data_IF_964113269015
#
_entry.id   IF_964113269015
#
_cell.length_a   1.000
_cell.length_b   1.000
_cell.length_c   1.000
_cell.angle_alpha   90.00
_cell.angle_beta   90.00
_cell.angle_gamma   90.00
#
_symmetry.space_group_name_H-M   'P 1'
#
loop_
_entity.id
_entity.type
_entity.pdbx_description
1 polymer ?
#
# COMPACT_ATOMS: atom_id res chain seq x y z
N UNK A 1 -12.45 -20.34 -10.67
CA UNK A 1 -13.04 -20.57 -9.86
C UNK A 1 -13.74 -19.16 -9.36
N UNK A 2 -14.84 -19.13 -8.68
CA UNK A 2 -15.42 -17.82 -8.07
C UNK A 2 -16.18 -18.02 -7.15
N UNK A 3 -15.79 -16.80 -6.02
CA UNK A 3 -16.18 -17.35 -4.47
C UNK A 3 -16.65 -15.82 -4.62
N UNK A 4 -17.65 -15.63 -3.57
CA UNK A 4 -18.39 -14.82 -3.01
C UNK A 4 -17.72 -14.94 -1.45
N UNK A 5 -17.36 -14.13 -0.23
CA UNK A 5 -16.75 -13.68 0.43
C UNK A 5 -16.73 -15.56 1.14
N UNK A 6 -15.48 -16.03 0.98
CA UNK A 6 -15.63 -17.42 1.59
C UNK A 6 -15.05 -17.65 2.87
N UNK A 7 -14.58 -16.31 3.10
CA UNK A 7 -14.07 -16.24 4.66
C UNK A 7 -15.22 -15.10 5.40
N UNK A 8 -16.23 -15.05 5.27
CA UNK A 8 -17.38 -14.76 6.24
C UNK A 8 -17.91 -15.72 6.72
N UNK A 9 -17.85 -15.32 8.09
CA UNK A 9 -18.56 -15.73 9.08
C UNK A 9 -17.96 -17.16 9.48
N UNK A 10 -16.58 -16.85 9.38
CA UNK A 10 -15.77 -17.80 9.53
C UNK A 10 -14.81 -17.15 10.93
N UNK A 11 -14.37 -17.97 12.11
CA UNK A 11 -13.02 -17.98 12.74
C UNK A 11 -12.16 -16.98 12.62
N UNK A 12 -11.18 -16.57 12.81
CA UNK A 12 -9.84 -16.44 12.15
C UNK A 12 -8.96 -17.88 11.84
N UNK A 13 -8.82 -18.68 12.65
CA UNK A 13 -8.39 -20.12 12.46
C UNK A 13 -8.89 -20.61 11.07
N UNK A 14 -10.32 -21.20 11.29
CA UNK A 14 -11.15 -21.29 10.24
C UNK A 14 -11.12 -20.34 8.86
N UNK A 15 -10.39 -19.71 8.73
CA UNK A 15 -10.32 -18.34 7.40
C UNK A 15 -9.15 -18.82 6.66
N UNK A 16 -8.15 -18.84 7.69
CA UNK A 16 -6.52 -18.85 7.65
C UNK A 16 -6.43 -19.99 6.46
N UNK A 17 -7.41 -21.49 7.42
CA UNK A 17 -7.16 -22.62 6.30
C UNK A 17 -7.91 -22.59 4.87
N UNK A 18 -9.51 -21.90 4.77
CA UNK A 18 -9.51 -21.42 3.29
C UNK A 18 -8.48 -21.00 2.48
N UNK A 19 -8.08 -20.14 3.33
CA UNK A 19 -6.96 -19.10 2.42
C UNK A 19 -5.87 -20.00 2.24
N UNK A 20 -5.25 -20.62 2.57
CA UNK A 20 -4.45 -21.42 2.60
C UNK A 20 -5.02 -22.52 1.46
N UNK A 21 -6.14 -23.12 1.27
CA UNK A 21 -6.48 -24.10 0.37
C UNK A 21 -6.59 -23.64 -1.10
N UNK A 22 -7.20 -22.25 -0.91
CA UNK A 22 -7.53 -21.52 -2.08
C UNK A 22 -6.47 -21.23 -2.68
N UNK A 23 -5.05 -20.69 -1.68
CA UNK A 23 -3.45 -20.27 -2.27
C UNK A 23 -2.82 -21.68 -3.30
N UNK A 24 -2.99 -22.82 -2.38
CA UNK A 24 -2.41 -23.97 -2.60
C UNK A 24 -2.97 -24.37 -4.30
N UNK A 25 -4.76 -24.19 -3.96
CA UNK A 25 -5.18 -24.67 -5.46
C UNK A 25 -4.81 -23.60 -6.53
N UNK A 26 -4.23 -22.49 -6.45
CA UNK A 26 -3.98 -21.53 -8.09
C UNK A 26 -2.59 -21.72 -7.79
N UNK A 27 -1.76 -21.98 -7.30
CA UNK A 27 -0.28 -22.31 -7.33
C UNK A 27 0.24 -23.52 -8.06
N UNK A 28 -0.79 -24.44 -7.22
CA UNK A 28 -0.02 -26.50 -7.48
C UNK A 28 -1.00 -26.69 -8.63
N UNK A 29 -2.58 -26.09 -8.78
CA UNK A 29 -3.50 -27.09 -9.69
C UNK A 29 -3.69 -25.89 -11.07
N UNK A 30 -3.15 -24.82 -10.83
CA UNK A 30 -3.10 -24.12 -11.65
C UNK A 30 -4.44 -23.27 -12.33
N UNK A 31 -5.53 -23.46 -11.23
CA UNK A 31 -6.46 -23.04 -11.00
C UNK A 31 -6.93 -21.27 -11.01
N UNK A 32 -7.46 -20.84 -11.92
CA UNK A 32 -7.85 -19.36 -11.85
C UNK A 32 -8.98 -19.00 -10.93
N UNK A 33 -8.93 -18.19 -9.72
CA UNK A 33 -9.59 -17.72 -8.84
C UNK A 33 -9.89 -16.60 -8.56
N UNK A 34 -11.25 -16.16 -8.74
CA UNK A 34 -11.58 -14.64 -8.50
C UNK A 34 -12.38 -15.22 -6.87
N UNK A 35 -11.83 -13.91 -6.16
CA UNK A 35 -13.05 -13.62 -4.63
C UNK A 35 -13.21 -12.37 -4.70
N UNK A 36 -14.46 -12.44 -4.26
CA UNK A 36 -15.00 -11.46 -3.28
C UNK A 36 -14.61 -11.19 -1.86
N UNK A 37 -14.26 -10.37 -1.00
CA UNK A 37 -14.37 -9.58 0.46
C UNK A 37 -13.78 -8.47 0.48
N UNK A 38 -14.53 -7.92 1.79
CA UNK A 38 -14.11 -7.01 2.84
C UNK A 38 -12.94 -6.78 3.55
N UNK A 39 -12.46 -8.13 3.73
CA UNK A 39 -11.12 -8.04 4.54
C UNK A 39 -9.76 -7.78 4.14
N UNK A 40 -9.88 -7.04 3.69
CA UNK A 40 -8.34 -6.68 2.97
C UNK A 40 -7.15 -7.44 3.31
N UNK A 41 -6.76 -7.99 4.58
CA UNK A 41 -5.90 -8.41 4.65
C UNK A 41 -5.89 -9.77 4.69
N UNK A 42 -7.16 -10.50 4.35
CA UNK A 42 -7.16 -11.81 3.25
C UNK A 42 -6.79 -12.02 2.28
N UNK A 43 -7.27 -10.30 1.65
CA UNK A 43 -7.03 -10.23 0.13
C UNK A 43 -5.69 -10.02 -0.07
N UNK A 44 -4.60 -9.16 0.75
CA UNK A 44 -3.22 -8.75 0.80
C UNK A 44 -2.88 -9.99 1.21
N UNK A 45 -2.61 -11.17 1.20
CA UNK A 45 -2.53 -12.05 2.05
C UNK A 45 -2.48 -13.56 0.66
N UNK A 46 -3.10 -13.84 0.01
CA UNK A 46 -3.36 -14.58 -0.83
C UNK A 46 -3.19 -14.23 -2.47
N UNK A 47 -3.82 -12.92 -2.74
CA UNK A 47 -4.39 -12.24 -4.08
C UNK A 47 -2.63 -11.74 -4.64
N UNK A 48 -2.28 -11.81 -6.13
CA UNK A 48 -1.72 -11.21 -6.66
C UNK A 48 -2.21 -9.68 -7.07
N UNK A 49 -3.42 -9.77 -8.01
CA UNK A 49 -3.73 -9.05 -7.93
C UNK A 49 -5.21 -8.48 -7.70
N UNK A 50 -5.99 -6.93 -7.65
CA UNK A 50 -6.89 -6.75 -6.69
C UNK A 50 -7.65 -5.89 -7.89
N UNK A 51 -8.94 -5.79 -7.51
CA UNK A 51 -10.27 -5.21 -7.98
C UNK A 51 -10.74 -4.12 -7.08
N UNK A 52 -10.57 -2.99 -7.08
CA UNK A 52 -11.65 -1.76 -6.51
C UNK A 52 -12.52 -1.71 -7.21
N UNK A 53 -13.74 -1.89 -6.70
CA UNK A 53 -15.07 -1.56 -7.56
C UNK A 53 -15.89 -0.42 -6.44
N UNK A 54 -15.59 0.72 -6.57
CA UNK A 54 -15.98 2.01 -6.41
C UNK A 54 -16.97 2.90 -7.11
N UNK A 55 -17.95 2.95 -6.84
CA UNK A 55 -19.00 4.28 -7.98
C UNK A 55 -19.43 3.43 -9.29
N UNK A 56 -19.21 2.31 -9.23
CA UNK A 56 -18.83 1.62 -10.65
C UNK A 56 -18.08 1.31 -11.44
N UNK A 57 -16.78 2.17 -11.14
CA UNK A 57 -15.39 1.70 -11.63
C UNK A 57 -14.84 0.89 -11.01
N UNK A 58 -14.36 0.30 -11.36
CA UNK A 58 -13.13 -0.57 -11.78
C UNK A 58 -11.84 0.09 -11.51
N UNK A 59 -11.15 -0.48 -10.50
CA UNK A 59 -9.68 0.04 -10.67
C UNK A 59 -8.78 -0.73 -10.66
N UNK A 60 -7.28 -1.31 -11.17
CA UNK A 60 -6.56 -2.42 -10.95
C UNK A 60 -5.61 -1.95 -9.72
N UNK A 61 -5.10 -2.91 -9.04
CA UNK A 61 -3.78 -2.74 -8.13
C UNK A 61 -3.47 -4.24 -8.13
N UNK A 62 -2.38 -3.96 -8.24
CA UNK A 62 -0.92 -5.20 -7.95
C UNK A 62 -0.65 -5.16 -6.93
N UNK A 63 -0.92 -6.43 -6.06
CA UNK A 63 -0.84 -6.66 -4.59
C UNK A 63 0.43 -8.02 -4.34
N UNK A 64 1.10 -8.06 -3.31
CA UNK A 64 1.91 -9.21 -3.28
C UNK A 64 3.66 -8.62 -3.34
N UNK A 65 4.28 -9.89 -3.60
CA UNK A 65 5.88 -9.73 -3.06
C UNK A 65 6.44 -8.81 -3.94
N UNK A 66 6.09 -7.84 -5.13
CA UNK A 66 6.38 -7.56 -5.85
C UNK A 66 5.88 -5.69 -5.91
N UNK A 67 4.97 -5.55 -4.89
CA UNK A 67 4.61 -4.38 -4.81
C UNK A 67 5.21 -3.99 -3.94
N UNK A 68 6.20 -3.00 -4.15
CA UNK A 68 7.56 -2.59 -2.77
C UNK A 68 7.17 -1.30 -2.88
N UNK A 69 6.27 -0.52 -2.48
CA UNK A 69 5.96 1.05 -2.45
C UNK A 69 6.00 0.44 -0.67
N UNK A 70 6.58 1.92 -0.26
CA UNK A 70 7.17 2.64 1.38
C UNK A 70 5.84 3.73 1.46
N UNK A 71 5.34 3.63 2.90
CA UNK A 71 5.06 4.78 2.94
C UNK A 71 5.88 5.32 3.63
N UNK A 72 5.98 6.94 3.57
CA UNK A 72 7.10 7.54 4.65
C UNK A 72 6.16 8.67 4.83
N UNK A 73 6.45 8.81 6.22
CA UNK A 73 6.14 10.00 6.87
C UNK A 73 7.08 10.49 7.15
N UNK A 74 6.85 12.28 6.78
CA UNK A 74 8.07 12.85 7.06
C UNK A 74 7.61 14.11 8.03
N UNK A 75 8.28 14.55 8.95
CA UNK A 75 8.01 15.89 9.11
C UNK A 75 9.42 16.91 9.51
N UNK A 76 9.07 18.14 8.50
CA UNK A 76 10.12 19.35 8.36
C UNK A 76 10.38 19.79 9.38
N UNK A 77 11.75 20.53 9.73
CA UNK A 77 12.11 21.41 10.43
C UNK A 77 11.32 22.71 10.25
N UNK A 78 10.83 23.26 8.97
CA UNK A 78 9.94 24.10 8.32
C UNK A 78 9.18 24.28 7.17
N UNK A 79 8.31 25.39 6.90
CA UNK A 79 7.82 25.28 5.76
C UNK A 79 8.64 25.51 4.77
N UNK A 80 9.62 26.08 4.70
CA UNK A 80 10.71 26.03 3.59
C UNK A 80 11.27 25.03 2.81
N UNK A 81 11.65 24.02 4.03
CA UNK A 81 12.14 22.59 3.83
C UNK A 81 11.40 21.63 2.88
N UNK A 82 9.80 21.89 4.09
CA UNK A 82 8.68 21.25 3.12
C UNK A 82 8.45 21.79 1.84
N UNK A 83 8.62 23.27 1.10
CA UNK A 83 7.74 23.32 0.15
C UNK A 83 8.99 22.77 -0.61
N UNK A 84 10.31 22.97 -0.62
CA UNK A 84 11.79 22.70 -1.35
C UNK A 84 11.52 21.08 -1.59
N UNK A 85 11.22 20.12 -0.58
CA UNK A 85 10.82 18.64 -0.96
C UNK A 85 9.69 18.64 -1.82
N UNK A 86 8.78 18.92 -1.51
CA UNK A 86 7.21 19.09 -2.41
C UNK A 86 7.84 19.42 -4.05
N UNK A 87 8.45 20.52 -4.37
CA UNK A 87 8.76 20.83 -5.66
C UNK A 87 9.65 20.12 -6.57
N UNK A 88 10.73 19.74 -5.63
CA UNK A 88 11.75 18.71 -6.11
C UNK A 88 11.48 17.62 -6.62
N UNK A 89 11.29 16.68 -5.71
CA UNK A 89 10.87 15.35 -5.84
C UNK A 89 10.26 14.38 -6.57
N UNK A 90 10.78 13.61 -6.74
CA UNK A 90 10.35 13.22 -7.99
C UNK A 90 10.08 11.25 -7.84
N UNK A 91 10.13 11.04 -6.27
CA UNK A 91 10.13 9.59 -5.92
C UNK A 91 8.96 9.07 -5.88
N UNK A 92 8.13 9.34 -5.66
CA UNK A 92 6.42 8.71 -5.14
C UNK A 92 5.21 10.26 -4.83
N UNK A 93 4.42 9.66 -5.00
CA UNK A 93 2.92 10.38 -4.63
C UNK A 93 2.73 11.22 -3.48
N UNK A 94 2.45 11.96 -2.81
CA UNK A 94 2.25 12.60 -1.88
C UNK A 94 0.62 12.38 -1.56
N UNK A 95 0.22 11.38 -0.71
CA UNK A 95 -0.74 10.80 -0.29
C UNK A 95 -1.66 11.78 0.74
N UNK A 96 -0.92 12.64 1.53
CA UNK A 96 -1.77 13.27 2.77
C UNK A 96 -0.58 14.89 3.22
N UNK A 97 -0.58 15.43 3.48
CA UNK A 97 -0.23 16.61 3.61
C UNK A 97 -0.74 17.33 5.13
N UNK A 98 0.14 17.72 6.12
CA UNK A 98 -0.23 18.03 7.52
C UNK A 98 0.51 19.07 7.95
N UNK A 99 0.25 20.27 7.86
CA UNK A 99 1.39 21.23 8.18
C UNK A 99 2.48 21.11 7.77
N UNK A 100 3.42 21.12 8.92
CA UNK A 100 4.94 20.35 8.63
C UNK A 100 5.20 19.49 8.08
N UNK A 101 4.09 17.88 8.04
CA UNK A 101 4.31 16.72 7.97
C UNK A 101 3.70 16.66 6.52
N UNK A 102 4.48 15.49 5.47
CA UNK A 102 4.16 14.79 4.30
C UNK A 102 3.75 13.44 4.65
N UNK A 103 2.81 12.55 3.61
CA UNK A 103 3.67 11.12 3.79
C UNK A 103 3.27 11.03 2.36
N UNK A 104 4.36 10.00 1.98
CA UNK A 104 4.51 9.75 0.82
C UNK A 104 4.50 8.22 0.53
N UNK A 105 3.95 8.11 -0.82
CA UNK A 105 3.99 6.32 -1.50
C UNK A 105 4.85 6.71 -2.14
N UNK A 106 5.83 5.69 -2.39
CA UNK A 106 7.05 5.32 -3.34
C UNK A 106 8.06 3.86 -3.42
N UNK A 107 8.32 4.14 -4.27
CA UNK A 107 8.96 2.98 -4.58
C UNK A 107 10.75 2.92 -4.13
N UNK A 108 11.22 3.71 -3.21
CA UNK A 108 12.10 4.13 -3.08
C UNK A 108 13.46 3.63 -1.86
N UNK A 109 14.37 3.40 -1.62
CA UNK A 109 15.08 3.41 -0.51
C UNK A 109 15.36 4.67 0.31
N UNK A 110 15.56 4.34 1.88
CA UNK A 110 15.36 5.34 2.42
C UNK A 110 16.54 6.74 2.36
N UNK A 111 18.01 5.44 2.38
CA UNK A 111 18.85 6.09 1.73
C UNK A 111 18.70 6.90 0.96
N UNK A 112 18.39 6.87 -0.26
CA UNK A 112 18.10 8.01 -1.55
C UNK A 112 16.90 9.05 -0.71
N UNK A 113 16.16 8.82 0.09
CA UNK A 113 15.42 10.27 0.46
C UNK A 113 16.57 10.92 1.31
N UNK A 114 17.37 10.14 2.41
CA UNK A 114 18.31 10.79 2.97
C UNK A 114 19.18 11.57 2.11
N UNK A 115 20.17 11.04 1.32
CA UNK A 115 20.97 11.77 0.16
C UNK A 115 19.99 12.69 -0.15
N UNK A 116 19.04 12.94 -1.06
CA UNK A 116 18.19 14.16 -1.27
C UNK A 116 18.19 14.93 -0.13
N UNK A 117 18.00 14.93 0.69
CA UNK A 117 17.40 15.88 1.90
C UNK A 117 19.04 16.28 1.78
N UNK A 118 20.01 15.96 2.23
CA UNK A 118 21.51 16.55 2.14
C UNK A 118 21.74 17.11 1.14
N UNK A 119 21.38 16.61 0.09
CA UNK A 119 21.88 17.60 -1.27
C UNK A 119 21.26 18.86 -1.15
N UNK A 120 19.85 19.00 -1.14
CA UNK A 120 19.09 19.84 -1.00
C UNK A 120 19.17 20.60 0.17
N UNK A 121 19.90 20.51 1.04
CA UNK A 121 19.98 21.12 2.58
C UNK A 121 18.89 21.37 3.64
N UNK A 122 17.59 19.93 3.02
CA UNK A 122 16.45 20.12 4.21
C UNK A 122 16.51 19.12 5.19
N UNK A 123 15.93 19.99 5.89
CA UNK A 123 16.46 19.67 7.11
C UNK A 123 14.87 18.89 7.78
N UNK A 124 15.24 17.29 8.38
CA UNK A 124 13.87 16.52 8.51
C UNK A 124 14.21 16.38 10.18
N UNK A 125 12.59 16.66 11.08
CA UNK A 125 12.95 16.10 12.35
C UNK A 125 12.26 15.12 12.73
N UNK A 126 11.80 14.27 12.07
CA UNK A 126 11.26 12.98 12.12
C UNK A 126 10.96 12.41 10.79
N UNK A 127 11.13 10.81 11.21
CA UNK A 127 11.32 9.86 10.11
C UNK A 127 11.16 8.80 10.05
N UNK A 128 9.58 8.32 9.08
CA UNK A 128 9.07 6.95 9.65
C UNK A 128 8.78 6.43 8.36
N UNK A 129 9.03 5.03 8.30
CA UNK A 129 8.56 4.70 7.02
C UNK A 129 7.91 2.88 7.08
N UNK A 130 6.84 2.51 6.55
CA UNK A 130 6.49 1.31 6.95
C UNK A 130 5.90 0.98 5.15
N UNK A 131 6.11 -0.96 5.08
CA UNK A 131 5.33 -0.75 3.63
C UNK A 131 4.23 -0.61 3.61
N UNK A 132 3.66 0.15 2.31
CA UNK A 132 2.23 0.25 1.92
C UNK A 132 1.76 -0.49 1.91
N UNK A 133 0.42 -1.18 2.75
CA UNK A 133 -0.98 -1.92 2.97
C UNK A 133 -1.98 -1.64 1.78
N UNK A 134 -2.48 -2.95 1.76
CA UNK A 134 -3.76 -2.71 0.94
C UNK A 134 -4.18 -1.96 0.90
N UNK A 135 -4.78 -1.78 2.75
CA UNK A 135 -5.60 -1.02 3.60
C UNK A 135 -5.39 0.45 3.52
N UNK A 136 -3.95 1.15 3.42
CA UNK A 136 -3.36 2.00 3.25
C UNK A 136 -3.72 3.01 1.89
N UNK A 137 -3.28 1.92 0.69
CA UNK A 137 -4.02 2.45 -0.41
C UNK A 137 -5.57 2.56 -0.74
N UNK A 138 -6.14 1.65 -0.50
CA UNK A 138 -8.12 2.08 0.06
C UNK A 138 -8.40 3.23 0.34
N UNK A 139 -7.79 3.53 1.99
CA UNK A 139 -7.82 4.78 2.39
C UNK A 139 -7.44 6.08 1.83
N UNK A 140 -6.05 5.64 1.31
CA UNK A 140 -5.92 7.09 0.19
C UNK A 140 -6.64 7.18 -1.24
N UNK A 141 -7.64 6.12 -1.81
CA UNK A 141 -8.08 6.42 -2.63
C UNK A 141 -9.51 7.35 -2.52
N UNK A 142 -9.66 7.17 -1.59
CA UNK A 142 -11.21 7.50 -0.84
C UNK A 142 -11.20 9.03 -0.53
N UNK A 143 -10.15 9.61 -0.58
CA UNK A 143 -9.85 11.29 -0.55
C UNK A 143 -10.03 11.99 -1.40
#
# INVERSE_FOLDING_TARGET
MILDEPTNGLDIESSQIVLAVLKNLALHENVGILISSHKLEDIEEICERVLFLESGLLTFQKVGKDSHNFLFEIAFSSATDRDIFITKQEFGDIVQEEGLRITMSGNIQSSELFKFFNENSIKVVAFKTKKETLKDIYLNRSK
#
